data_IF_721448520129
#
_entry.id   IF_721448520129
#
_cell.length_a   1.000
_cell.length_b   1.000
_cell.length_c   1.000
_cell.angle_alpha   90.00
_cell.angle_beta   90.00
_cell.angle_gamma   90.00
#
_symmetry.space_group_name_H-M   'P 1'
#
loop_
_entity.id
_entity.type
_entity.pdbx_description
1 polymer ?
#
# COMPACT_ATOMS: atom_id res chain seq x y z
N UNK A 1 34.41 -14.70 39.22
CA UNK A 1 33.53 -15.28 39.47
C UNK A 1 33.22 -16.71 38.79
N UNK A 2 32.49 -17.59 39.36
CA UNK A 2 32.65 -19.05 38.99
C UNK A 2 31.82 -18.97 37.89
N UNK A 3 32.11 -19.11 36.27
CA UNK A 3 31.68 -19.45 35.34
C UNK A 3 30.06 -20.16 35.29
N UNK A 4 29.92 -21.01 36.13
CA UNK A 4 28.84 -21.86 36.20
C UNK A 4 27.45 -20.72 36.96
N UNK A 5 27.82 -20.19 37.82
CA UNK A 5 27.08 -18.89 38.54
C UNK A 5 26.47 -18.26 37.50
N UNK A 6 27.45 -17.71 36.78
CA UNK A 6 27.18 -16.77 35.75
C UNK A 6 26.09 -17.53 34.85
N UNK A 7 26.12 -18.45 34.30
CA UNK A 7 25.36 -19.50 33.31
C UNK A 7 24.02 -19.47 33.80
N UNK A 8 23.79 -19.57 35.31
CA UNK A 8 22.80 -20.34 36.10
C UNK A 8 22.00 -18.54 36.09
N UNK A 9 22.34 -17.06 36.57
CA UNK A 9 21.82 -15.95 36.84
C UNK A 9 21.30 -16.02 35.39
N UNK A 10 22.10 -15.86 34.62
CA UNK A 10 21.72 -15.77 32.64
C UNK A 10 19.86 -16.35 32.64
N UNK A 11 19.91 -17.79 32.85
CA UNK A 11 19.01 -18.58 32.91
C UNK A 11 17.72 -18.17 33.54
N UNK A 12 17.61 -17.84 34.35
CA UNK A 12 17.04 -16.83 35.60
C UNK A 12 16.15 -15.45 35.03
N UNK A 13 17.09 -14.74 34.80
CA UNK A 13 16.41 -13.66 34.06
C UNK A 13 16.30 -14.04 32.71
N UNK A 14 16.48 -14.83 32.15
CA UNK A 14 15.62 -15.31 30.57
C UNK A 14 14.00 -15.89 31.22
N UNK A 15 13.99 -16.25 32.20
CA UNK A 15 12.87 -17.04 32.71
C UNK A 15 12.25 -15.73 33.22
N UNK A 16 12.91 -14.70 33.66
CA UNK A 16 12.06 -13.35 34.10
C UNK A 16 11.45 -12.69 33.20
N UNK A 17 12.10 -12.80 31.28
CA UNK A 17 11.91 -12.21 30.77
C UNK A 17 10.71 -12.89 29.89
N UNK A 18 10.76 -13.92 29.63
CA UNK A 18 9.83 -15.04 28.56
C UNK A 18 8.14 -14.76 29.71
N UNK A 19 8.65 -14.68 30.92
CA UNK A 19 6.90 -15.04 32.02
C UNK A 19 6.76 -13.68 32.51
N UNK A 20 6.70 -12.05 32.13
CA UNK A 20 7.35 -10.90 32.28
C UNK A 20 7.13 -10.63 33.39
N UNK A 21 7.55 -10.89 34.21
CA UNK A 21 7.73 -11.00 36.22
C UNK A 21 8.78 -9.42 36.01
N UNK A 22 9.84 -9.19 34.53
CA UNK A 22 10.19 -7.83 35.15
C UNK A 22 9.79 -7.09 33.74
N UNK A 23 9.70 -6.14 33.60
CA UNK A 23 10.17 -5.37 32.63
C UNK A 23 11.41 -5.33 31.71
N UNK A 24 11.32 -5.60 30.14
CA UNK A 24 11.84 -6.54 29.35
C UNK A 24 13.30 -5.39 29.55
N UNK A 25 13.45 -4.13 29.53
CA UNK A 25 14.43 -2.92 29.63
C UNK A 25 15.71 -3.63 30.84
N UNK A 26 14.64 -3.90 31.73
CA UNK A 26 15.70 -4.62 32.76
C UNK A 26 16.02 -6.01 32.45
N UNK A 27 15.49 -6.48 32.12
CA UNK A 27 16.17 -7.51 31.66
C UNK A 27 17.12 -7.62 30.99
N UNK A 28 17.23 -6.84 30.14
CA UNK A 28 18.20 -6.88 28.62
C UNK A 28 19.65 -5.81 29.52
N UNK A 29 19.21 -4.96 30.37
CA UNK A 29 19.91 -4.39 31.16
C UNK A 29 20.83 -5.26 31.83
N UNK A 30 20.35 -6.64 32.56
CA UNK A 30 21.13 -7.01 33.55
C UNK A 30 21.45 -8.47 32.83
N UNK A 31 21.30 -8.46 31.70
CA UNK A 31 21.59 -9.33 30.65
C UNK A 31 23.46 -9.07 30.10
N UNK A 32 23.21 -7.57 29.46
CA UNK A 32 24.21 -7.07 29.22
C UNK A 32 25.38 -6.61 30.26
N UNK A 33 24.63 -6.51 31.33
CA UNK A 33 25.72 -6.50 32.62
C UNK A 33 26.70 -7.61 32.80
N UNK A 34 25.56 -9.07 33.07
CA UNK A 34 26.52 -10.19 33.06
C UNK A 34 27.11 -10.74 32.06
N UNK A 35 26.82 -10.50 30.47
CA UNK A 35 27.94 -10.67 29.76
C UNK A 35 28.83 -9.75 29.64
N UNK A 36 28.94 -8.90 30.71
CA UNK A 36 30.38 -7.76 30.36
C UNK A 36 30.39 -7.23 28.65
N UNK A 37 29.47 -6.93 28.34
CA UNK A 37 29.45 -6.53 26.76
C UNK A 37 30.07 -7.62 25.78
N UNK A 38 30.60 -8.57 25.84
CA UNK A 38 30.33 -9.75 24.90
C UNK A 38 28.77 -10.25 24.88
N UNK A 39 28.12 -9.10 23.90
CA UNK A 39 26.84 -9.48 23.61
C UNK A 39 27.06 -11.32 23.21
N UNK A 40 26.36 -12.18 24.17
CA UNK A 40 25.78 -13.67 24.08
C UNK A 40 25.51 -13.77 22.86
N UNK A 41 26.23 -14.88 21.96
CA UNK A 41 25.62 -15.21 20.98
C UNK A 41 23.79 -15.54 21.08
N UNK A 42 23.35 -14.94 21.33
CA UNK A 42 21.46 -15.05 20.85
C UNK A 42 21.25 -15.74 20.14
N UNK A 43 21.70 -17.31 20.05
CA UNK A 43 21.19 -18.12 19.19
C UNK A 43 19.31 -18.71 19.15
N UNK A 44 18.67 -17.52 19.85
CA UNK A 44 17.05 -17.72 20.12
C UNK A 44 16.79 -16.45 20.56
N UNK A 45 15.98 -16.25 19.66
CA UNK A 45 15.09 -14.90 19.25
C UNK A 45 16.01 -13.33 18.94
N UNK A 46 16.55 -13.58 17.68
CA UNK A 46 16.17 -12.59 16.86
C UNK A 46 16.98 -12.99 15.72
N UNK A 47 15.86 -13.89 14.62
CA UNK A 47 16.29 -13.79 13.74
C UNK A 47 15.30 -12.90 12.91
N UNK A 48 15.26 -11.52 13.47
CA UNK A 48 16.04 -10.57 11.86
C UNK A 48 16.10 -11.12 10.45
N UNK A 49 15.42 -12.30 10.18
CA UNK A 49 15.56 -12.59 9.03
C UNK A 49 15.89 -11.62 8.46
N UNK A 50 16.86 -11.22 7.34
CA UNK A 50 17.32 -10.73 6.00
C UNK A 50 16.08 -10.59 5.55
N UNK A 51 14.79 -10.29 5.68
CA UNK A 51 13.84 -9.99 4.88
C UNK A 51 14.12 -8.88 4.09
N UNK A 52 14.33 -9.52 2.92
CA UNK A 52 14.20 -8.81 1.94
C UNK A 52 12.62 -8.12 1.90
N UNK A 53 12.59 -7.07 1.82
CA UNK A 53 11.13 -6.71 1.81
C UNK A 53 10.03 -6.38 0.63
N UNK A 54 10.18 -8.06 0.39
CA UNK A 54 9.59 -8.36 -0.47
C UNK A 54 7.95 -7.95 -1.22
N UNK A 55 7.40 -7.77 -0.17
CA UNK A 55 6.22 -6.64 0.25
C UNK A 55 6.38 -5.44 -0.61
N UNK A 56 7.40 -4.67 -0.10
CA UNK A 56 7.47 -3.80 -0.99
C UNK A 56 8.36 -3.75 -2.41
N UNK A 57 8.01 -4.33 -2.85
CA UNK A 57 8.95 -5.26 -4.13
C UNK A 57 6.87 -4.72 -4.93
N UNK A 58 5.95 -5.16 -4.17
CA UNK A 58 4.54 -5.41 -4.53
C UNK A 58 3.56 -4.57 -4.82
N UNK A 59 3.95 -3.38 -3.25
CA UNK A 59 3.86 -2.11 -3.06
C UNK A 59 4.62 -1.57 -4.41
N UNK A 60 5.55 -1.41 -4.50
CA UNK A 60 6.65 -0.83 -5.70
C UNK A 60 6.18 -1.16 -7.33
N UNK A 61 6.01 -2.47 -7.57
CA UNK A 61 4.63 -2.58 -8.91
C UNK A 61 3.71 -2.30 -8.74
N UNK A 62 2.59 -2.43 -8.00
CA UNK A 62 1.34 -2.25 -8.35
C UNK A 62 1.48 -0.38 -8.14
N UNK A 63 2.26 0.08 -7.83
CA UNK A 63 2.17 1.58 -8.15
C UNK A 63 2.96 2.38 -9.24
N UNK A 64 3.75 1.22 -9.42
CA UNK A 64 4.26 1.62 -11.17
C UNK A 64 3.11 1.17 -12.43
N UNK A 65 2.31 0.72 -12.04
CA UNK A 65 1.08 0.53 -12.77
C UNK A 65 0.58 1.61 -13.05
N UNK A 66 0.40 2.67 -12.15
CA UNK A 66 -0.59 3.95 -12.47
C UNK A 66 0.45 5.02 -13.51
N UNK A 67 1.85 4.43 -13.51
CA UNK A 67 2.52 5.27 -14.88
C UNK A 67 1.85 4.96 -16.09
N UNK A 68 1.42 3.94 -16.34
CA UNK A 68 0.70 2.81 -17.65
C UNK A 68 0.47 3.99 -18.70
N UNK A 69 -0.97 4.51 -17.96
CA UNK A 69 -1.87 5.42 -18.78
C UNK A 69 -1.36 6.20 -19.21
N UNK A 70 -0.66 6.87 -18.60
CA UNK A 70 0.03 8.45 -18.52
C UNK A 70 1.17 7.96 -19.68
N UNK A 71 2.02 7.17 -19.93
CA UNK A 71 2.75 6.64 -21.03
C UNK A 71 2.03 6.24 -22.56
N UNK A 72 1.11 5.55 -21.94
CA UNK A 72 0.05 5.06 -23.52
C UNK A 72 -0.45 6.78 -24.05
N UNK A 73 -0.93 7.65 -23.18
CA UNK A 73 -1.01 9.06 -23.71
C UNK A 73 -0.07 9.66 -24.28
N UNK A 74 0.96 9.77 -23.72
CA UNK A 74 2.26 10.59 -24.86
C UNK A 74 2.72 9.86 -25.66
N UNK A 75 2.95 8.48 -25.78
CA UNK A 75 3.41 7.42 -26.92
C UNK A 75 2.55 6.97 -28.07
N UNK A 76 1.33 6.78 -27.94
CA UNK A 76 0.63 5.93 -28.71
C UNK A 76 -0.35 7.49 -29.60
N UNK A 77 -0.58 7.56 -30.86
CA UNK A 77 -0.87 8.85 -31.47
C UNK A 77 -2.44 8.27 -31.45
N UNK A 78 -2.51 7.37 -32.01
CA UNK A 78 -4.07 6.81 -32.49
C UNK A 78 -4.67 6.40 -31.15
N UNK A 79 -6.26 6.96 -31.08
CA UNK A 79 -6.72 6.78 -29.97
C UNK A 79 -7.64 5.07 -29.81
N UNK A 80 -7.67 4.25 -30.86
CA UNK A 80 -8.23 3.46 -31.43
C UNK A 80 -7.29 2.31 -30.59
N UNK A 81 -6.09 2.46 -30.80
CA UNK A 81 -4.65 1.71 -30.17
C UNK A 81 -4.29 1.79 -28.68
N UNK A 82 -4.73 2.89 -27.94
CA UNK A 82 -4.52 3.08 -26.83
C UNK A 82 -5.89 2.53 -26.08
N UNK A 83 -6.78 1.96 -26.57
CA UNK A 83 -7.62 1.16 -25.82
C UNK A 83 -7.05 -0.59 -25.07
N UNK A 84 -6.67 -1.47 -25.83
CA UNK A 84 -5.78 -2.43 -25.76
C UNK A 84 -5.09 -2.61 -24.49
N UNK A 85 -4.16 -1.67 -24.78
CA UNK A 85 -3.09 -1.71 -23.79
C UNK A 85 -3.59 -1.45 -22.04
N UNK A 86 -4.84 -0.14 -22.25
CA UNK A 86 -5.29 0.47 -21.20
C UNK A 86 -6.12 -0.85 -20.43
N UNK A 87 -7.25 -1.84 -21.19
CA UNK A 87 -7.52 -2.84 -20.66
C UNK A 87 -6.82 -3.74 -20.06
N UNK A 88 -5.47 -3.63 -20.56
CA UNK A 88 -4.86 -4.91 -20.70
C UNK A 88 -4.49 -4.43 -18.98
N UNK A 89 -4.06 -3.62 -18.49
CA UNK A 89 -3.20 -2.54 -17.57
C UNK A 89 -4.61 -2.85 -16.38
N UNK A 90 -6.11 -2.20 -16.63
CA UNK A 90 -7.06 -3.07 -15.69
C UNK A 90 -6.73 -4.51 -15.56
N UNK A 91 -7.20 -5.17 -16.17
CA UNK A 91 -6.43 -6.67 -15.90
C UNK A 91 -5.61 -7.13 -15.25
N UNK A 92 -4.23 -6.37 -15.22
CA UNK A 92 -3.40 -6.78 -14.17
C UNK A 92 -3.47 -6.01 -13.14
N UNK A 93 -4.47 -5.02 -12.91
CA UNK A 93 -4.52 -4.31 -11.62
C UNK A 93 -5.30 -5.29 -10.82
N UNK A 94 -6.54 -5.98 -11.60
CA UNK A 94 -7.19 -6.95 -10.75
C UNK A 94 -6.72 -7.62 -11.02
N UNK A 95 -6.07 -8.64 -11.27
CA UNK A 95 -4.82 -9.76 -10.98
C UNK A 95 -3.82 -9.04 -9.56
N UNK A 96 -3.53 -7.92 -9.47
CA UNK A 96 -2.83 -7.41 -8.03
C UNK A 96 -3.84 -7.36 -7.03
N UNK A 97 -4.96 -7.32 -7.08
CA UNK A 97 -6.26 -7.37 -5.66
C UNK A 97 -5.88 -9.21 -5.70
N UNK A 98 -6.30 -9.66 -6.66
CA UNK A 98 -6.31 -11.17 -5.85
C UNK A 98 -4.58 -11.64 -5.21
N UNK A 99 -3.37 -10.77 -5.85
CA UNK A 99 -2.41 -11.46 -5.08
C UNK A 99 -2.59 -10.73 -3.90
N UNK A 100 -2.80 -9.57 -3.80
CA UNK A 100 -2.57 -8.63 -2.24
C UNK A 100 -3.74 -9.55 -1.54
N UNK A 101 -4.67 -10.18 -1.65
CA UNK A 101 -5.57 -10.75 -1.10
C UNK A 101 -5.39 -12.23 -0.14
N UNK A 102 -3.86 -12.68 -1.52
CA UNK A 102 -3.32 -13.87 -0.92
C UNK A 102 -2.54 -14.04 0.51
N UNK A 103 -2.01 -12.53 0.70
CA UNK A 103 -1.08 -12.56 1.22
C UNK A 103 -1.46 -11.52 1.91
N UNK A 104 -1.33 -12.45 3.65
CA UNK A 104 -2.05 -11.48 4.89
C UNK A 104 -1.24 -10.37 5.47
N UNK A 105 0.06 -10.13 5.14
CA UNK A 105 0.79 -8.86 5.13
C UNK A 105 0.62 -7.77 4.40
N UNK A 106 -0.44 -7.82 3.11
CA UNK A 106 -0.37 -6.84 2.27
C UNK A 106 -1.85 -6.26 2.39
N UNK A 107 -1.64 -4.89 1.96
CA UNK A 107 -3.13 -4.02 2.27
C UNK A 107 -4.18 -4.13 0.55
N UNK A 108 -5.28 -5.01 0.94
CA UNK A 108 -6.04 -4.99 -0.37
C UNK A 108 -6.54 -3.86 -0.38
N UNK A 109 -6.57 -2.75 0.10
CA UNK A 109 -7.51 -1.80 -0.03
C UNK A 109 -6.52 -0.69 -0.67
N UNK A 110 -5.16 -0.95 -0.67
CA UNK A 110 -4.68 -0.13 -1.52
C UNK A 110 -4.81 -0.96 -2.73
N UNK A 111 -3.99 -1.91 -3.12
CA UNK A 111 -4.88 -2.59 -4.41
C UNK A 111 -6.06 -2.16 -5.15
N UNK A 112 -6.86 -1.99 -4.22
CA UNK A 112 -8.29 -1.75 -4.55
C UNK A 112 -8.37 -0.16 -5.28
N UNK A 113 -7.69 1.22 -4.64
CA UNK A 113 -7.82 2.16 -4.58
C UNK A 113 -6.55 2.61 -6.15
N UNK A 114 -5.53 1.69 -6.05
CA UNK A 114 -5.06 1.65 -7.56
C UNK A 114 -5.63 1.41 -8.40
N UNK A 115 -6.54 0.57 -8.56
CA UNK A 115 -7.09 0.32 -9.48
C UNK A 115 -8.32 1.52 -9.72
N UNK A 116 -9.02 1.80 -9.33
CA UNK A 116 -9.82 2.90 -9.15
C UNK A 116 -9.32 3.87 -9.81
N UNK A 117 -8.09 4.57 -8.97
CA UNK A 117 -7.47 5.86 -9.85
C UNK A 117 -6.86 5.25 -11.39
N UNK A 118 -6.43 4.50 -11.64
CA UNK A 118 -6.37 3.80 -13.48
C UNK A 118 -7.31 4.00 -14.02
N UNK A 119 -8.75 3.17 -13.28
CA UNK A 119 -9.49 3.46 -14.00
C UNK A 119 -10.08 4.74 -14.20
N UNK A 120 -10.05 5.66 -13.40
CA UNK A 120 -10.27 7.33 -13.63
C UNK A 120 -9.44 7.50 -14.55
N UNK A 121 -8.23 7.73 -14.34
CA UNK A 121 -7.15 8.23 -15.34
C UNK A 121 -7.25 7.73 -16.54
N UNK A 122 -7.29 6.41 -17.06
CA UNK A 122 -7.56 5.79 -18.12
C UNK A 122 -8.79 6.19 -19.24
N UNK A 123 -9.68 6.22 -18.33
CA UNK A 123 -11.28 6.64 -18.89
C UNK A 123 -11.44 8.01 -19.23
N UNK A 124 -10.61 9.08 -18.43
CA UNK A 124 -10.99 10.40 -18.70
C UNK A 124 -10.14 10.78 -19.51
N UNK A 125 -8.85 10.75 -19.93
CA UNK A 125 -7.73 10.77 -20.88
C UNK A 125 -8.32 10.39 -22.30
N UNK A 126 -9.13 9.33 -22.15
CA UNK A 126 -9.93 8.22 -23.76
C UNK A 126 -10.57 9.60 -24.30
N UNK A 127 -11.64 9.64 -23.01
CA UNK A 127 -12.62 10.64 -23.19
C UNK A 127 -12.80 11.80 -23.66
N UNK A 128 -11.86 12.56 -23.30
CA UNK A 128 -11.06 13.77 -23.25
C UNK A 128 -10.27 13.59 -25.15
N UNK A 129 -9.72 12.60 -25.52
CA UNK A 129 -9.13 12.52 -27.15
C UNK A 129 -10.83 12.42 -27.81
N UNK A 130 -11.81 11.57 -27.18
CA UNK A 130 -12.38 11.29 -28.41
C UNK A 130 -13.60 12.34 -28.31
N UNK A 131 -14.40 13.01 -27.79
CA UNK A 131 -14.97 13.42 -27.66
C UNK A 131 -14.64 15.53 -27.99
N UNK A 132 -13.22 15.73 -26.91
CA UNK A 132 -13.15 17.03 -27.32
C UNK A 132 -13.87 18.06 -26.49
N UNK A 133 -14.81 17.46 -25.79
CA UNK A 133 -15.60 18.08 -24.84
C UNK A 133 -15.35 18.01 -23.25
N UNK A 134 -14.98 19.32 -22.79
CA UNK A 134 -14.23 19.40 -21.25
C UNK A 134 -15.70 19.03 -20.86
N UNK A 135 -17.12 18.78 -20.90
CA UNK A 135 -18.06 18.93 -19.78
C UNK A 135 -18.45 17.64 -19.62
N UNK A 136 -18.16 16.69 -20.58
CA UNK A 136 -18.15 15.46 -20.84
C UNK A 136 -16.98 14.98 -19.79
N UNK A 137 -15.98 15.16 -19.89
CA UNK A 137 -14.97 14.72 -18.86
C UNK A 137 -15.30 15.28 -17.54
N UNK A 138 -15.78 16.42 -17.22
CA UNK A 138 -16.08 16.45 -15.90
C UNK A 138 -17.22 15.88 -15.29
N UNK A 139 -18.25 15.52 -16.26
CA UNK A 139 -19.33 14.86 -15.60
C UNK A 139 -18.65 13.55 -15.46
N UNK A 140 -17.97 12.74 -16.29
CA UNK A 140 -17.40 11.83 -16.14
C UNK A 140 -16.44 11.51 -14.68
N UNK A 141 -15.93 12.41 -14.58
CA UNK A 141 -14.80 12.21 -13.26
C UNK A 141 -15.82 12.32 -12.25
N UNK A 142 -17.45 13.28 -11.93
CA UNK A 142 -18.35 13.19 -11.11
C UNK A 142 -18.73 11.85 -10.70
N UNK A 143 -19.11 11.05 -12.09
CA UNK A 143 -20.02 9.49 -11.49
C UNK A 143 -19.05 9.15 -11.43
N UNK A 144 -17.66 8.92 -11.60
CA UNK A 144 -16.38 7.65 -11.16
C UNK A 144 -16.47 8.36 -9.34
N UNK A 145 -16.09 9.52 -8.92
CA UNK A 145 -15.88 9.87 -7.63
C UNK A 145 -17.05 9.10 -6.69
N UNK A 146 -18.81 9.29 -7.44
CA UNK A 146 -19.51 8.69 -6.59
C UNK A 146 -19.10 7.46 -6.86
N UNK A 147 -19.06 6.53 -7.89
CA UNK A 147 -18.98 5.06 -7.68
C UNK A 147 -17.96 4.92 -6.57
N UNK A 148 -16.93 5.81 -6.43
CA UNK A 148 -16.04 5.11 -5.21
C UNK A 148 -16.43 5.32 -4.14
N UNK A 149 -17.50 6.63 -3.87
CA UNK A 149 -17.80 6.69 -2.34
C UNK A 149 -19.01 5.62 -1.62
N UNK A 150 -19.71 5.11 -2.77
CA UNK A 150 -20.81 4.17 -3.03
C UNK A 150 -19.85 2.50 -2.42
N UNK A 151 -18.62 2.07 -3.39
CA UNK A 151 -18.37 1.34 -3.91
C UNK A 151 -17.42 0.86 -2.28
N UNK A 152 -16.83 2.31 -1.73
CA UNK A 152 -15.79 2.35 -0.37
C UNK A 152 -17.15 1.76 0.86
N UNK A 153 -18.62 2.42 0.07
CA UNK A 153 -19.55 2.34 2.20
C UNK A 153 -19.69 0.54 1.80
N UNK A 154 -20.44 -0.26 0.66
CA UNK A 154 -20.27 -1.06 0.34
C UNK A 154 -19.43 -2.35 1.19
N UNK A 155 -18.26 -1.84 0.89
CA UNK A 155 -17.12 -2.71 0.79
C UNK A 155 -16.11 -2.33 2.79
N UNK A 156 -16.73 -1.58 3.24
CA UNK A 156 -16.56 -0.77 4.39
C UNK A 156 -14.91 -0.28 4.66
N UNK A 157 -14.36 0.14 2.96
CA UNK A 157 -13.26 0.49 2.86
C UNK A 157 -13.32 1.91 2.88
N UNK A 158 -12.43 2.10 3.73
CA UNK A 158 -12.86 4.23 4.45
C UNK A 158 -11.64 4.53 3.81
N UNK A 159 -10.24 4.01 3.38
CA UNK A 159 -9.47 4.61 2.04
C UNK A 159 -10.30 5.13 0.92
N UNK A 160 -10.66 4.65 0.84
CA UNK A 160 -11.17 4.44 -1.07
C UNK A 160 -12.53 5.47 -0.76
N UNK A 161 -13.47 5.05 0.26
CA UNK A 161 -14.02 6.30 0.81
C UNK A 161 -13.46 7.73 0.63
N UNK A 162 -12.72 8.16 1.30
CA UNK A 162 -12.25 9.43 1.55
C UNK A 162 -11.20 10.05 0.49
N UNK A 163 -10.98 9.04 -0.49
CA UNK A 163 -10.10 9.26 -1.62
C UNK A 163 -11.56 9.55 -2.52
N UNK A 164 -12.51 8.60 -2.49
CA UNK A 164 -13.31 9.64 -3.57
C UNK A 164 -14.24 10.67 -3.57
N UNK A 165 -14.41 11.38 -1.96
CA UNK A 165 -14.89 12.60 -1.15
C UNK A 165 -13.60 13.29 -2.09
N UNK A 166 -12.37 13.23 -1.84
CA UNK A 166 -11.28 14.76 -2.08
C UNK A 166 -11.45 14.28 -3.33
N UNK A 167 -11.47 13.62 -4.37
CA UNK A 167 -11.54 13.55 -5.91
C UNK A 167 -13.27 14.49 -6.46
N UNK A 168 -13.93 14.32 -5.59
CA UNK A 168 -15.25 14.90 -5.75
C UNK A 168 -15.23 16.68 -5.62
N UNK A 169 -14.54 16.58 -4.55
CA UNK A 169 -14.20 18.38 -3.86
C UNK A 169 -13.36 18.93 -5.14
N UNK A 170 -12.07 18.08 -5.44
CA UNK A 170 -11.12 18.60 -6.58
C UNK A 170 -12.18 18.63 -8.01
N UNK A 171 -12.84 18.40 -8.05
CA UNK A 171 -14.13 18.38 -9.35
C UNK A 171 -14.87 19.22 -9.24
N UNK A 172 -15.19 20.24 -7.89
CA UNK A 172 -16.09 20.75 -7.94
C UNK A 172 -15.50 22.05 -7.70
N UNK A 173 -14.26 22.02 -7.38
CA UNK A 173 -13.49 23.71 -7.29
C UNK A 173 -13.13 23.61 -9.00
N UNK A 174 -12.82 22.71 -9.69
CA UNK A 174 -12.20 22.86 -11.22
C UNK A 174 -13.18 23.16 -12.20
N UNK A 175 -14.72 22.68 -11.56
CA UNK A 175 -15.58 23.09 -12.31
C UNK A 175 -16.07 24.55 -12.41
N UNK A 176 -15.84 25.24 -10.84
CA UNK A 176 -16.10 26.34 -10.49
C UNK A 176 -15.49 27.64 -11.23
N UNK A 177 -13.79 27.24 -11.44
CA UNK A 177 -12.90 27.98 -11.94
C UNK A 177 -13.28 27.99 -13.42
N UNK A 178 -14.03 26.73 -14.17
CA UNK A 178 -14.31 26.94 -15.54
C UNK A 178 -14.88 27.89 -15.92
N UNK A 179 -15.86 28.30 -14.72
CA UNK A 179 -17.45 28.83 -15.13
C UNK A 179 -17.05 30.92 -14.96
N UNK A 180 -15.88 31.13 -14.03
CA UNK A 180 -15.57 32.02 -13.20
C UNK A 180 -14.61 32.60 -14.71
#
# INVERSE_FOLDING_TARGET
MNAERKEIILKEIRYWKSHQLLPVHYCDFLIALYTEGEGENESSEEQEAKNTPYYLFYYFFNTFLLLIPLLLYVTVENDIWKIIPAIIVLLLNIWMIRLFKKHDRLNEDYAVMILFVNFLFSSSLLLNEWFHVNWITYLWIYINSLSWIVFGKWKKQLFVQIAGVFVFIIACILSGFYYF
#
